data_IF_744700315639
#
_entry.id   IF_744700315639
#
_cell.length_a   1.000
_cell.length_b   1.000
_cell.length_c   1.000
_cell.angle_alpha   90.00
_cell.angle_beta   90.00
_cell.angle_gamma   90.00
#
_symmetry.space_group_name_H-M   'P 1'
#
loop_
_entity.id
_entity.type
_entity.pdbx_description
1 polymer ?
#
# COMPACT_ATOMS: atom_id res chain seq x y z
N UNK A 1 6.96 -2.71 6.51
CA UNK A 1 7.51 -1.28 6.87
C UNK A 1 7.05 -0.50 8.02
N UNK A 2 6.11 -0.74 8.46
CA UNK A 2 5.27 0.32 9.66
C UNK A 2 5.74 -1.21 10.96
N UNK A 3 6.02 -2.07 10.60
CA UNK A 3 6.51 -3.34 11.71
C UNK A 3 7.87 -3.00 11.81
N UNK A 4 8.39 -2.59 10.80
CA UNK A 4 10.12 -2.69 11.01
C UNK A 4 10.52 -1.00 11.83
N UNK A 5 9.14 -0.16 11.07
CA UNK A 5 9.20 1.17 12.35
C UNK A 5 9.04 0.91 13.92
N UNK A 6 7.94 0.38 13.99
CA UNK A 6 7.77 -0.04 15.21
C UNK A 6 8.81 -0.74 15.99
N UNK A 7 9.85 -1.43 15.41
CA UNK A 7 10.43 -2.51 15.98
C UNK A 7 11.51 -1.18 16.07
N UNK A 8 12.30 -0.84 15.07
CA UNK A 8 13.37 0.34 15.45
C UNK A 8 12.78 1.38 16.18
N UNK A 9 11.87 2.26 16.39
CA UNK A 9 11.23 3.18 17.07
C UNK A 9 10.61 3.18 18.47
N UNK A 10 10.51 1.47 19.15
CA UNK A 10 10.28 0.91 20.65
C UNK A 10 8.48 1.62 20.39
N UNK A 11 7.87 1.42 19.21
CA UNK A 11 6.06 1.22 19.22
C UNK A 11 5.38 -0.07 19.27
N UNK A 12 6.12 -0.82 18.96
CA UNK A 12 5.55 -2.51 18.60
C UNK A 12 4.28 -2.43 19.37
N UNK A 13 4.23 -2.25 20.63
CA UNK A 13 3.22 -2.77 21.40
C UNK A 13 2.42 -1.79 21.47
N UNK A 14 2.06 -0.74 21.34
CA UNK A 14 0.86 0.67 20.88
C UNK A 14 0.42 -0.17 19.03
N UNK A 15 1.79 -0.85 18.57
CA UNK A 15 0.98 -0.87 16.87
C UNK A 15 -0.15 -2.00 17.37
N UNK A 16 0.48 -3.14 18.21
CA UNK A 16 -0.42 -4.20 18.19
C UNK A 16 -1.84 -3.93 18.41
N UNK A 17 -1.43 -3.30 19.75
CA UNK A 17 -2.54 -2.73 20.57
C UNK A 17 -3.79 -1.85 19.70
N UNK A 18 -3.21 -1.13 18.57
CA UNK A 18 -4.11 -0.22 17.69
C UNK A 18 -4.54 -1.56 17.03
N UNK A 19 -4.14 -2.32 16.31
CA UNK A 19 -4.54 -3.30 15.52
C UNK A 19 -5.68 -3.99 16.05
N UNK A 20 -5.22 -4.53 17.06
CA UNK A 20 -6.56 -5.75 18.20
C UNK A 20 -7.87 -4.61 18.08
N UNK A 21 -7.53 -3.35 18.77
CA UNK A 21 -8.79 -2.28 19.15
C UNK A 21 -9.34 -1.58 18.10
N UNK A 22 -8.85 -1.10 17.19
CA UNK A 22 -9.11 -0.34 16.12
C UNK A 22 -9.47 -1.19 14.45
N UNK A 23 -10.64 -1.48 14.23
CA UNK A 23 -11.81 -2.10 13.29
C UNK A 23 -11.38 -0.87 12.52
N UNK A 24 -11.66 0.02 12.22
CA UNK A 24 -11.83 1.07 11.01
C UNK A 24 -10.54 1.40 10.45
N UNK A 25 -10.33 0.89 9.18
CA UNK A 25 -9.35 1.13 8.94
C UNK A 25 -8.52 2.96 8.53
N UNK A 26 -9.80 3.45 8.56
CA UNK A 26 -9.37 5.26 8.14
C UNK A 26 -8.76 5.80 9.65
N UNK A 27 -9.64 5.49 10.41
CA UNK A 27 -9.14 5.70 12.23
C UNK A 27 -7.89 4.99 12.36
N UNK A 28 -7.48 3.81 12.07
CA UNK A 28 -6.22 2.68 12.42
C UNK A 28 -5.05 3.53 11.55
N UNK A 29 -5.64 4.10 10.21
CA UNK A 29 -4.34 4.54 9.63
C UNK A 29 -4.08 5.99 9.61
N UNK A 30 -4.76 6.48 10.24
CA UNK A 30 -4.55 7.78 11.08
C UNK A 30 -4.06 7.57 12.04
N UNK A 31 -4.20 6.80 13.44
CA UNK A 31 -3.68 6.78 14.64
C UNK A 31 -2.06 5.89 14.18
N UNK A 32 -1.74 4.97 13.05
CA UNK A 32 -0.33 4.80 12.95
C UNK A 32 0.43 5.93 12.44
N UNK A 33 -0.08 6.94 11.92
CA UNK A 33 0.66 8.11 11.49
C UNK A 33 0.90 8.95 12.68
N UNK A 34 -0.12 8.60 13.43
CA UNK A 34 0.58 9.51 14.84
C UNK A 34 1.69 8.90 16.05
N UNK A 35 2.40 7.41 15.65
CA UNK A 35 3.32 6.91 16.28
C UNK A 35 4.77 6.91 15.16
N UNK A 36 4.50 7.85 14.23
CA UNK A 36 5.73 8.19 13.81
C UNK A 36 5.98 10.07 13.68
N UNK A 37 5.33 10.21 14.10
CA UNK A 37 5.25 11.79 14.81
C UNK A 37 6.79 12.43 15.27
N UNK A 38 7.40 13.30 14.66
CA UNK A 38 8.51 13.59 14.78
C UNK A 38 9.72 12.88 14.16
N UNK A 39 9.08 11.97 13.55
CA UNK A 39 10.44 11.09 12.79
C UNK A 39 10.98 11.42 11.73
N UNK A 40 12.08 11.82 11.46
CA UNK A 40 12.85 12.41 10.03
C UNK A 40 12.44 11.98 8.89
N UNK A 41 12.48 12.30 7.53
CA UNK A 41 12.35 11.85 6.72
C UNK A 41 14.12 10.20 6.83
N UNK A 42 14.51 10.92 6.32
CA UNK A 42 16.13 9.74 6.86
C UNK A 42 16.01 8.66 7.45
N UNK A 43 15.23 8.73 8.75
CA UNK A 43 14.88 7.79 9.88
C UNK A 43 13.98 7.08 9.16
N UNK A 44 12.96 7.69 8.46
CA UNK A 44 12.14 6.39 7.68
C UNK A 44 12.67 6.19 6.50
N UNK A 45 13.66 6.38 5.66
CA UNK A 45 14.24 5.99 4.43
C UNK A 45 15.10 5.10 4.71
N UNK A 46 16.16 5.23 6.08
CA UNK A 46 17.49 4.06 6.47
C UNK A 46 16.24 2.86 6.35
N UNK A 47 15.20 2.64 7.34
CA UNK A 47 14.10 1.96 7.23
C UNK A 47 13.95 0.70 6.39
N UNK A 48 13.26 1.57 5.17
CA UNK A 48 13.02 1.35 3.59
C UNK A 48 14.27 0.62 3.11
N UNK A 49 15.58 1.32 3.18
CA UNK A 49 16.53 0.84 2.37
C UNK A 49 17.06 -0.76 3.32
N UNK A 50 16.83 -0.98 4.24
CA UNK A 50 17.17 -1.90 4.91
C UNK A 50 15.86 -3.38 4.96
N UNK A 51 14.72 -2.82 4.25
CA UNK A 51 13.70 -4.05 3.75
C UNK A 51 14.51 -4.80 2.41
N UNK A 52 14.69 -5.98 3.04
CA UNK A 52 15.09 -6.78 1.51
C UNK A 52 13.55 -6.88 0.59
N UNK A 53 13.97 -6.75 -0.83
CA UNK A 53 12.77 -6.72 -1.68
C UNK A 53 13.06 -8.21 -2.06
N UNK A 54 11.78 -9.09 -2.34
CA UNK A 54 11.68 -10.03 -3.29
C UNK A 54 12.91 -9.94 -4.35
N UNK A 55 13.09 -11.29 -3.97
CA UNK A 55 14.60 -11.92 -5.16
C UNK A 55 14.05 -11.95 -6.68
N UNK A 56 14.58 -11.24 -8.03
CA UNK A 56 14.71 -11.63 -9.10
C UNK A 56 12.83 -10.35 -9.18
N UNK A 57 12.64 -9.80 -8.05
CA UNK A 57 11.62 -8.79 -8.97
C UNK A 57 11.58 -7.64 -9.74
N UNK A 58 12.24 -6.97 -9.84
CA UNK A 58 13.21 -6.27 -11.41
C UNK A 58 12.72 -7.06 -12.16
N UNK A 59 13.81 -8.46 -12.41
CA UNK A 59 13.43 -9.10 -14.02
C UNK A 59 12.12 -9.50 -14.31
N UNK A 60 10.79 -9.78 -13.06
CA UNK A 60 9.87 -9.96 -13.25
C UNK A 60 8.56 -9.09 -13.90
N UNK A 61 9.52 -7.50 -13.10
CA UNK A 61 8.22 -6.03 -13.73
C UNK A 61 8.74 -5.93 -14.98
N UNK A 62 10.25 -6.72 -15.29
CA UNK A 62 10.84 -5.77 -16.72
C UNK A 62 10.27 -7.29 -17.48
N UNK A 63 10.10 -8.06 -17.58
CA UNK A 63 9.49 -9.28 -18.62
C UNK A 63 7.71 -8.38 -18.37
N UNK A 64 7.33 -8.18 -17.84
CA UNK A 64 5.84 -7.89 -17.59
C UNK A 64 5.73 -6.31 -18.44
N UNK A 65 6.47 -5.53 -18.53
CA UNK A 65 6.68 -4.70 -19.21
C UNK A 65 7.04 -4.75 -20.71
N UNK A 66 8.06 -5.81 -20.61
CA UNK A 66 8.12 -6.50 -22.71
C UNK A 66 7.34 -6.64 -22.81
N UNK A 67 6.01 -7.23 -22.12
CA UNK A 67 4.55 -7.94 -22.93
C UNK A 67 3.82 -6.71 -22.70
N UNK A 68 3.85 -5.48 -22.65
CA UNK A 68 2.99 -4.25 -22.50
C UNK A 68 1.97 -4.36 -21.33
N UNK A 69 2.26 -4.76 -20.42
CA UNK A 69 2.00 -4.33 -19.11
C UNK A 69 2.15 -3.17 -18.11
N UNK A 70 1.23 -2.67 -17.81
CA UNK A 70 1.43 -1.53 -16.66
C UNK A 70 1.77 -2.05 -15.55
N UNK A 71 2.04 -1.79 -14.95
CA UNK A 71 3.19 -2.72 -13.52
C UNK A 71 2.63 -1.28 -12.21
N UNK A 72 1.73 -1.41 -11.36
CA UNK A 72 2.03 -0.56 -10.44
C UNK A 72 1.45 -0.96 -9.07
N UNK A 73 2.01 0.03 -7.78
CA UNK A 73 1.72 -0.46 -6.67
C UNK A 73 0.21 0.02 -5.91
N UNK A 74 0.05 -0.72 -5.64
CA UNK A 74 -1.62 -0.02 -4.33
C UNK A 74 -0.97 -0.40 -3.04
N UNK A 75 -0.97 0.54 -2.12
CA UNK A 75 -0.68 0.12 -0.59
C UNK A 75 -1.74 1.48 0.37
N UNK A 76 -1.94 0.73 1.29
CA UNK A 76 -2.42 1.50 2.38
C UNK A 76 -1.12 2.13 3.43
N UNK A 77 -0.18 1.85 2.96
CA UNK A 77 1.15 2.24 3.64
C UNK A 77 1.26 3.83 3.27
N UNK A 78 2.34 4.52 3.03
CA UNK A 78 2.92 5.56 2.32
C UNK A 78 3.49 6.10 1.50
N UNK A 79 3.38 6.87 1.03
CA UNK A 79 3.48 7.21 -1.06
C UNK A 79 5.10 7.05 -0.85
N UNK A 80 5.66 7.73 -0.07
CA UNK A 80 7.26 7.97 0.39
C UNK A 80 7.98 6.44 0.12
N UNK A 81 7.18 5.47 0.69
CA UNK A 81 7.78 3.89 0.80
C UNK A 81 7.36 3.01 -0.57
N UNK A 82 5.98 3.88 -1.12
CA UNK A 82 5.28 3.24 -2.00
C UNK A 82 6.38 3.34 -3.40
N UNK A 83 7.11 4.47 -3.88
CA UNK A 83 7.28 5.47 -4.58
C UNK A 83 8.85 4.95 -4.82
N UNK A 84 9.58 5.03 -3.34
CA UNK A 84 11.07 3.81 -3.30
C UNK A 84 10.99 2.74 -4.17
N UNK A 85 9.81 2.15 -3.63
CA UNK A 85 9.67 0.28 -4.11
C UNK A 85 9.69 0.88 -5.50
N UNK A 86 8.32 1.39 -6.14
CA UNK A 86 8.06 1.89 -7.67
C UNK A 86 9.53 1.93 -8.57
N UNK A 87 10.24 2.78 -8.12
CA UNK A 87 11.38 3.16 -8.81
C UNK A 87 12.33 1.87 -8.72
N UNK A 88 12.75 1.53 -7.69
CA UNK A 88 13.81 0.12 -7.50
C UNK A 88 13.17 -0.99 -8.67
N UNK A 89 11.95 -1.02 -8.78
CA UNK A 89 11.56 -2.34 -9.28
C UNK A 89 11.02 -2.30 -10.69
N UNK A 90 11.21 -0.80 -11.24
CA UNK A 90 10.61 -0.13 -12.56
C UNK A 90 9.10 -0.39 -12.87
N UNK A 91 8.16 -0.42 -12.18
CA UNK A 91 7.09 -0.19 -12.01
C UNK A 91 6.63 1.50 -12.54
N UNK A 92 5.45 1.37 -12.89
CA UNK A 92 4.73 2.72 -13.44
C UNK A 92 4.01 3.73 -12.69
N UNK A 93 3.28 3.30 -12.22
CA UNK A 93 2.96 3.64 -10.47
C UNK A 93 2.72 3.64 -9.26
N UNK A 94 2.70 4.23 -8.38
CA UNK A 94 2.38 4.10 -7.03
C UNK A 94 1.06 4.94 -6.74
N UNK A 95 -0.10 4.45 -6.12
CA UNK A 95 -1.04 5.20 -5.13
C UNK A 95 -1.02 4.33 -3.53
N UNK A 96 -0.86 4.95 -2.34
CA UNK A 96 -0.68 5.32 -1.08
C UNK A 96 -1.07 6.35 -0.50
N UNK A 97 -1.26 5.68 0.79
CA UNK A 97 -1.55 7.23 1.59
C UNK A 97 -0.32 8.65 1.64
N UNK A 98 -0.57 9.90 2.03
CA UNK A 98 0.77 10.66 1.68
C UNK A 98 1.01 10.97 3.60
N UNK A 99 1.98 10.62 3.89
CA UNK A 99 2.40 10.67 5.75
C UNK A 99 2.84 12.35 5.43
N UNK A 100 2.01 13.45 6.13
CA UNK A 100 2.59 14.78 6.36
C UNK A 100 3.77 15.19 6.69
N UNK A 101 4.47 16.27 6.31
CA UNK A 101 5.99 16.00 6.66
C UNK A 101 5.99 17.98 6.61
N UNK A 102 6.36 18.19 7.79
CA UNK A 102 6.78 19.57 8.19
C UNK A 102 8.48 19.63 8.68
N UNK A 103 9.21 20.49 8.26
CA UNK A 103 10.51 20.33 8.24
C UNK A 103 10.97 19.39 8.52
N UNK A 104 11.39 18.36 7.06
CA UNK A 104 11.51 17.18 7.10
C UNK A 104 11.37 15.96 8.13
N UNK A 105 10.23 16.26 8.91
CA UNK A 105 9.75 15.35 10.10
C UNK A 105 8.30 15.06 9.93
N UNK A 106 7.61 14.20 10.18
CA UNK A 106 6.76 13.12 10.15
C UNK A 106 5.52 14.13 11.15
N UNK A 107 4.52 14.82 10.75
CA UNK A 107 3.38 15.74 11.93
C UNK A 107 2.82 14.31 12.29
N UNK A 108 2.53 13.42 11.87
CA UNK A 108 1.74 12.65 12.04
C UNK A 108 0.52 12.40 11.69
N UNK A 109 0.25 13.52 11.08
CA UNK A 109 -0.92 13.43 9.91
C UNK A 109 -0.80 12.58 8.89
N UNK A 110 -2.09 12.23 8.18
CA UNK A 110 -1.84 11.32 7.18
C UNK A 110 -3.13 12.21 6.26
N UNK A 111 -2.81 11.93 5.34
CA UNK A 111 -3.54 12.48 3.89
C UNK A 111 -4.08 11.50 3.06
N UNK A 112 -4.89 10.86 3.17
CA UNK A 112 -5.92 9.66 2.53
C UNK A 112 -6.52 10.32 1.21
N UNK A 113 -5.64 9.55 -0.04
CA UNK A 113 -6.14 9.89 -1.50
C UNK A 113 -7.88 9.88 -1.43
N UNK A 114 -8.54 10.72 -2.43
CA UNK A 114 -9.66 10.22 -3.24
C UNK A 114 -9.91 9.11 -3.46
N UNK A 115 -9.05 8.77 -4.12
CA UNK A 115 -8.73 7.30 -4.92
C UNK A 115 -9.04 5.56 -4.27
N UNK A 116 -8.74 5.85 -3.12
CA UNK A 116 -9.74 5.30 -2.11
C UNK A 116 -10.43 5.38 -1.49
N UNK A 117 -10.95 6.70 -1.54
CA UNK A 117 -12.55 6.34 -1.35
C UNK A 117 -13.48 5.72 -2.21
N UNK A 118 -15.10 5.28 -1.69
CA UNK A 118 -15.86 5.00 -2.69
C UNK A 118 -16.62 6.02 -2.99
N UNK A 119 -16.76 5.64 -4.34
CA UNK A 119 -17.47 6.75 -5.06
C UNK A 119 -19.13 6.06 -5.27
N UNK A 120 -20.30 6.61 -6.20
CA UNK A 120 -21.23 6.03 -6.95
C UNK A 120 -21.28 5.42 -7.51
N UNK A 121 -19.99 5.02 -8.72
CA UNK A 121 -19.50 4.07 -9.29
C UNK A 121 -18.43 2.89 -8.84
N UNK A 122 -18.35 2.73 -7.09
CA UNK A 122 -17.54 2.16 -6.93
C UNK A 122 -18.04 0.41 -6.63
N UNK A 123 -17.02 -0.31 -7.04
CA UNK A 123 -17.80 -1.82 -7.68
C UNK A 123 -17.52 -2.87 -6.32
N UNK A 124 -16.95 -2.25 -5.28
CA UNK A 124 -17.50 -2.52 -3.54
C UNK A 124 -18.01 -1.63 -2.85
N UNK A 125 -18.84 -2.26 -1.74
CA UNK A 125 -19.54 -1.75 -0.63
C UNK A 125 -18.36 -0.98 0.64
N UNK A 126 -16.93 -1.37 0.21
CA UNK A 126 -15.98 -0.71 1.09
C UNK A 126 -15.65 0.70 0.81
N UNK A 127 -16.01 1.80 2.47
CA UNK A 127 -15.88 3.08 2.01
C UNK A 127 -14.44 3.84 1.97
N UNK A 128 -13.32 2.45 2.04
CA UNK A 128 -12.18 2.83 2.02
C UNK A 128 -11.55 1.49 1.73
N UNK A 129 -10.75 1.36 0.69
CA UNK A 129 -10.50 -0.22 -0.06
C UNK A 129 -9.31 0.22 -1.33
N UNK A 130 -8.40 -0.84 -1.40
CA UNK A 130 -7.46 -0.36 -2.53
C UNK A 130 -8.06 -1.07 -3.74
N UNK A 131 -9.96 -1.72 -4.16
CA UNK A 131 -10.31 -1.76 -5.04
C UNK A 131 -10.45 -0.75 -6.03
N UNK A 132 -11.05 0.29 -5.15
CA UNK A 132 -11.34 1.96 -5.69
C UNK A 132 -10.16 2.03 -6.16
N UNK A 133 -9.14 2.39 -5.19
CA UNK A 133 -7.97 2.39 -6.32
C UNK A 133 -7.21 1.82 -7.57
N UNK A 134 -8.14 0.43 -7.12
CA UNK A 134 -7.75 -0.33 -8.84
C UNK A 134 -8.41 0.38 -9.55
N UNK A 135 -10.24 0.19 -9.23
CA UNK A 135 -11.21 1.20 -10.40
C UNK A 135 -10.96 1.97 -10.92
N UNK A 136 -9.88 3.04 -10.24
CA UNK A 136 -8.95 4.58 -10.36
C UNK A 136 -7.92 4.50 -11.49
N UNK A 137 -7.05 2.87 -11.09
CA UNK A 137 -6.30 2.68 -12.42
C UNK A 137 -6.74 2.43 -13.57
N UNK A 138 -7.95 1.71 -13.70
CA UNK A 138 -8.38 1.09 -14.48
C UNK A 138 -8.59 2.24 -15.41
N UNK A 139 -9.33 3.13 -14.97
CA UNK A 139 -10.36 4.62 -15.69
C UNK A 139 -8.77 5.51 -16.73
N UNK A 140 -8.20 5.41 -15.85
CA UNK A 140 -6.76 6.25 -16.06
C UNK A 140 -5.61 5.83 -17.33
N UNK A 141 -5.39 4.44 -17.31
CA UNK A 141 -4.91 3.48 -17.91
C UNK A 141 -5.73 3.19 -19.21
N UNK A 142 -7.26 3.24 -19.31
CA UNK A 142 -7.96 2.89 -20.26
C UNK A 142 -7.83 1.50 -20.22
N UNK A 143 -7.92 0.60 -19.00
CA UNK A 143 -7.86 -1.18 -19.00
C UNK A 143 -8.72 -1.22 -18.43
N UNK A 144 -10.07 -2.64 -18.97
CA UNK A 144 -10.67 -3.51 -18.23
C UNK A 144 -10.19 -4.09 -16.92
N UNK A 145 -11.00 -4.21 -15.63
CA UNK A 145 -10.58 -4.73 -14.50
C UNK A 145 -10.74 -5.98 -14.86
N UNK A 146 -10.87 -6.49 -15.41
CA UNK A 146 -10.79 -8.53 -16.03
C UNK A 146 -9.71 -8.64 -16.71
N UNK A 147 -8.93 -7.53 -17.22
CA UNK A 147 -7.61 -7.84 -17.76
C UNK A 147 -6.70 -7.34 -16.56
N UNK A 148 -6.96 -6.84 -15.26
CA UNK A 148 -6.03 -6.95 -14.10
C UNK A 148 -5.49 -8.35 -13.42
N UNK A 149 -4.41 -8.52 -13.25
CA UNK A 149 -3.36 -9.05 -12.61
C UNK A 149 -3.08 -8.73 -11.11
N UNK A 150 -3.91 -9.16 -9.67
CA UNK A 150 -3.35 -8.34 -8.81
C UNK A 150 -2.76 -9.92 -7.74
N UNK A 151 -2.11 -9.37 -6.87
CA UNK A 151 -1.41 -10.00 -5.84
C UNK A 151 -0.77 -9.59 -5.24
N UNK A 152 -1.46 -10.09 -3.85
CA UNK A 152 -1.58 -9.85 -2.38
C UNK A 152 -1.28 -10.81 -1.44
N UNK A 153 -1.03 -10.53 -0.17
CA UNK A 153 -0.29 -11.31 0.81
C UNK A 153 -1.10 -11.10 2.33
N UNK A 154 -2.45 -10.31 2.42
CA UNK A 154 -2.54 -9.79 3.47
C UNK A 154 -4.34 -10.08 3.42
N UNK A 155 -4.96 -9.76 4.61
CA UNK A 155 -6.09 -10.01 3.98
C UNK A 155 -6.95 -8.77 3.93
N UNK A 156 -6.39 -7.77 4.33
CA UNK A 156 -6.74 -6.31 3.56
C UNK A 156 -6.78 -6.51 1.86
N UNK A 157 -6.11 -7.10 1.20
CA UNK A 157 -6.31 -7.03 0.11
C UNK A 157 -7.16 -8.65 -0.53
N UNK A 158 -8.04 -9.00 0.16
CA UNK A 158 -9.15 -10.30 -0.14
C UNK A 158 -10.20 -9.43 -1.38
N UNK A 159 -10.62 -7.88 -0.63
CA UNK A 159 -11.82 -7.30 -1.53
C UNK A 159 -10.78 -6.93 -3.74
N UNK A 160 -9.58 -6.48 -3.23
CA UNK A 160 -9.48 -6.31 -4.68
C UNK A 160 -8.79 -7.57 -5.57
N UNK A 161 -8.14 -8.24 -4.52
CA UNK A 161 -8.32 -9.64 -5.10
C UNK A 161 -9.16 -10.23 -5.63
N UNK A 162 -10.61 -10.17 -4.93
CA UNK A 162 -11.87 -10.81 -5.59
C UNK A 162 -12.44 -10.01 -6.83
N UNK A 163 -11.67 -8.61 -7.14
CA UNK A 163 -12.51 -7.83 -8.11
C UNK A 163 -11.77 -7.76 -9.18
N UNK A 164 -10.15 -8.06 -9.27
CA UNK A 164 -9.64 -8.08 -10.24
C UNK A 164 -10.03 -9.54 -10.78
N UNK A 165 -9.55 -9.23 -12.68
CA UNK A 165 -9.77 -10.20 -13.72
C UNK A 165 -8.76 -11.63 -13.14
N UNK A 166 -7.62 -11.51 -12.40
CA UNK A 166 -7.30 -12.58 -12.01
C UNK A 166 -6.66 -12.23 -10.70
N UNK A 167 -6.74 -12.83 -9.26
CA UNK A 167 -6.40 -12.37 -8.10
C UNK A 167 -5.56 -14.00 -7.83
N UNK A 168 -4.20 -13.35 -7.10
CA UNK A 168 -2.70 -13.95 -6.46
C UNK A 168 -2.59 -13.99 -5.22
N UNK A 169 -2.81 -14.93 -4.27
CA UNK A 169 -2.45 -15.00 -2.63
C UNK A 169 -0.42 -14.93 -2.67
N UNK A 170 0.03 -14.31 -2.70
CA UNK A 170 1.82 -14.56 -2.40
C UNK A 170 2.21 -14.65 -1.17
N UNK A 171 2.47 -15.69 -1.09
CA UNK A 171 3.24 -15.85 0.50
C UNK A 171 2.39 -15.58 1.65
N UNK A 172 1.08 -15.85 1.26
CA UNK A 172 0.42 -15.55 2.36
C UNK A 172 0.40 -17.09 3.48
N UNK A 173 0.07 -16.75 4.71
CA UNK A 173 -0.58 -17.94 5.75
C UNK A 173 -1.82 -17.49 5.96
N UNK A 174 -2.71 -16.54 5.45
CA UNK A 174 -3.72 -16.12 6.29
C UNK A 174 -4.85 -16.98 4.99
N UNK A 175 -5.36 -18.23 5.58
CA UNK A 175 -6.23 -18.94 5.22
C UNK A 175 -7.62 -18.74 4.19
N UNK A 176 -7.67 -17.14 4.47
CA UNK A 176 -8.87 -16.33 4.29
C UNK A 176 -8.75 -15.24 3.06
N UNK A 177 -7.03 -15.51 1.96
CA UNK A 177 -6.70 -14.99 1.15
C UNK A 177 -7.11 -16.27 0.28
#
# INVERSE_FOLDING_TARGET
>A
FIDECAAAFGFTRQLEELRFNEKDPIILTKRIGLLLKGKTMDNLLNIVWNIEMIKDIQAVVQALKEKEYIVGIISHSYLLIANYVRQNIGADFAYANQLDLYEGKATGEVNMPSYFFASPDSICGHAYCKTNALQYACDKYNVLLKNCIVVGDKREDRCILAHAGKGVAFCTTDELL
#
